data_IF_991952942358
#
_entry.id   IF_991952942358
#
_cell.length_a   1.000
_cell.length_b   1.000
_cell.length_c   1.000
_cell.angle_alpha   90.00
_cell.angle_beta   90.00
_cell.angle_gamma   90.00
#
_symmetry.space_group_name_H-M   'P 1'
#
loop_
_entity.id
_entity.type
_entity.pdbx_description
1 polymer ?
#
# COMPACT_ATOMS: atom_id res chain seq x y z
N UNK A 1 25.36 11.07 -4.02
CA UNK A 1 24.62 11.55 -4.96
C UNK A 1 23.82 10.39 -5.89
N UNK A 2 24.23 9.50 -6.71
CA UNK A 2 24.18 8.47 -8.04
C UNK A 2 23.05 7.53 -7.33
N UNK A 3 23.37 7.09 -6.35
CA UNK A 3 22.09 6.12 -5.30
C UNK A 3 20.65 6.94 -5.33
N UNK A 4 20.52 8.22 -5.50
CA UNK A 4 19.39 8.96 -5.10
C UNK A 4 18.57 9.06 -6.94
N UNK A 5 19.16 9.28 -7.65
CA UNK A 5 18.85 8.99 -8.91
C UNK A 5 18.53 7.78 -9.29
N UNK A 6 19.33 6.89 -9.19
CA UNK A 6 18.62 5.64 -9.59
C UNK A 6 17.73 4.72 -9.13
N UNK A 7 17.43 5.83 -7.99
CA UNK A 7 16.20 4.82 -7.18
C UNK A 7 15.06 5.62 -7.48
N UNK A 8 15.14 6.65 -7.73
CA UNK A 8 13.87 7.48 -8.36
C UNK A 8 13.72 7.54 -9.89
N UNK A 9 14.59 7.33 -11.20
CA UNK A 9 14.30 5.86 -11.95
C UNK A 9 14.13 4.79 -12.07
N UNK A 10 14.25 4.30 -11.37
CA UNK A 10 13.73 2.84 -10.46
C UNK A 10 12.32 3.17 -10.48
N UNK A 11 11.59 3.66 -9.73
CA UNK A 11 10.01 4.11 -9.32
C UNK A 11 9.70 4.57 -10.25
N UNK A 12 10.39 5.66 -11.37
CA UNK A 12 9.88 5.88 -12.59
C UNK A 12 9.15 5.18 -13.73
N UNK A 13 10.16 4.11 -13.91
CA UNK A 13 9.77 2.65 -14.55
C UNK A 13 9.06 1.95 -14.28
N UNK A 14 9.09 1.88 -13.40
CA UNK A 14 7.76 0.71 -12.20
C UNK A 14 6.58 1.51 -12.39
N UNK A 15 6.52 3.09 -12.29
CA UNK A 15 4.96 3.79 -12.78
C UNK A 15 4.86 3.49 -13.96
N UNK A 16 5.39 3.90 -15.00
CA UNK A 16 5.46 3.18 -16.66
C UNK A 16 4.72 1.88 -17.07
N UNK A 17 5.29 1.03 -16.37
CA UNK A 17 5.45 -0.37 -16.74
C UNK A 17 3.77 -0.44 -16.14
N UNK A 18 2.95 0.16 -15.46
CA UNK A 18 1.69 -0.23 -15.05
C UNK A 18 0.68 0.16 -15.83
N UNK A 19 1.17 1.04 -16.94
CA UNK A 19 -0.10 1.07 -18.12
C UNK A 19 -0.41 0.11 -19.42
N UNK A 20 0.08 -1.37 -18.73
CA UNK A 20 -0.69 -2.40 -19.62
C UNK A 20 -2.22 -2.96 -19.86
N UNK A 21 -2.00 -2.49 -20.95
CA UNK A 21 -3.33 -2.97 -22.14
C UNK A 21 -4.98 -3.37 -21.86
N UNK A 22 -5.68 -2.79 -22.15
CA UNK A 22 -7.25 -2.88 -21.57
C UNK A 22 -7.50 -4.33 -22.87
N UNK A 23 -7.56 -4.81 -21.95
CA UNK A 23 -8.01 -6.48 -22.68
C UNK A 23 -9.35 -6.40 -22.76
N UNK A 24 -9.95 -6.37 -24.01
CA UNK A 24 -11.57 -5.74 -24.41
C UNK A 24 -12.25 -7.65 -23.71
N UNK A 25 -12.09 -7.33 -22.81
CA UNK A 25 -13.22 -8.82 -22.71
C UNK A 25 -14.52 -8.44 -23.07
N UNK A 26 -15.01 -9.35 -23.98
CA UNK A 26 -16.33 -9.63 -24.32
C UNK A 26 -17.19 -9.73 -23.56
N UNK A 27 -17.89 -8.43 -23.22
CA UNK A 27 -19.07 -8.25 -22.54
C UNK A 27 -20.43 -8.72 -22.43
N UNK A 28 -20.47 -9.89 -21.60
CA UNK A 28 -21.80 -10.52 -21.76
C UNK A 28 -22.82 -10.22 -20.78
N UNK A 29 -24.28 -10.50 -20.88
CA UNK A 29 -25.01 -9.98 -20.13
C UNK A 29 -25.27 -11.13 -18.67
N UNK A 30 -24.74 -11.93 -18.49
CA UNK A 30 -24.71 -12.77 -17.21
C UNK A 30 -23.28 -12.20 -16.49
N UNK A 31 -21.89 -11.84 -17.40
CA UNK A 31 -21.19 -11.09 -16.21
C UNK A 31 -21.44 -10.02 -15.47
N UNK A 32 -22.06 -9.45 -16.38
CA UNK A 32 -23.14 -7.83 -16.07
C UNK A 32 -24.35 -8.47 -14.74
N UNK A 33 -24.58 -9.05 -14.65
CA UNK A 33 -26.40 -9.71 -13.82
C UNK A 33 -25.20 -10.61 -12.56
N UNK A 34 -24.30 -11.26 -12.71
CA UNK A 34 -23.42 -11.84 -11.58
C UNK A 34 -22.82 -10.50 -10.49
N UNK A 35 -22.49 -9.00 -12.09
CA UNK A 35 -21.48 -8.36 -10.95
C UNK A 35 -22.84 -6.80 -9.93
N UNK A 36 -23.91 -7.77 -10.40
CA UNK A 36 -24.80 -6.98 -9.95
C UNK A 36 -25.80 -7.33 -8.59
N UNK A 37 -25.67 -6.59 -7.42
CA UNK A 37 -26.84 -7.17 -6.62
C UNK A 37 -28.46 -6.49 -6.86
N UNK A 38 -29.33 -7.42 -6.92
CA UNK A 38 -30.76 -6.74 -6.79
C UNK A 38 -30.81 -5.77 -5.38
N UNK A 39 -31.50 -5.02 -5.68
CA UNK A 39 -31.83 -4.02 -4.17
C UNK A 39 -33.39 -4.57 -3.92
N UNK A 40 -33.71 -5.48 -4.09
CA UNK A 40 -35.13 -6.31 -3.32
C UNK A 40 -34.44 -6.86 -1.97
N UNK A 41 -35.38 -7.08 -0.99
CA UNK A 41 -35.31 -7.51 -0.04
C UNK A 41 -34.25 -9.26 0.02
N UNK A 42 -34.48 -9.49 -1.23
CA UNK A 42 -33.79 -10.78 -1.34
C UNK A 42 -32.06 -10.61 -1.26
N UNK A 43 -31.45 -9.71 -1.40
CA UNK A 43 -30.38 -9.50 -1.67
C UNK A 43 -29.31 -10.24 -1.99
N UNK A 44 -29.72 -10.85 -3.37
CA UNK A 44 -29.50 -11.60 -4.20
C UNK A 44 -28.45 -11.08 -5.03
N UNK A 45 -27.75 -11.90 -6.11
CA UNK A 45 -27.31 -11.26 -7.71
C UNK A 45 -28.37 -11.46 -8.25
N UNK A 46 -28.50 -10.57 -9.42
CA UNK A 46 -29.40 -10.03 -10.51
C UNK A 46 -29.50 -11.32 -11.46
N UNK A 47 -28.47 -12.42 -11.66
CA UNK A 47 -29.08 -13.60 -11.82
C UNK A 47 -29.85 -14.82 -11.24
N UNK A 48 -29.22 -15.29 -9.90
CA UNK A 48 -29.65 -15.83 -8.75
C UNK A 48 -31.43 -15.40 -8.67
N UNK A 49 -31.53 -14.07 -8.97
CA UNK A 49 -32.52 -13.54 -8.45
C UNK A 49 -33.43 -13.49 -9.63
N UNK A 50 -33.74 -13.66 -10.93
CA UNK A 50 -34.08 -14.12 -12.20
C UNK A 50 -34.14 -15.84 -12.09
N UNK A 51 -33.18 -16.47 -11.69
CA UNK A 51 -33.15 -17.85 -12.15
C UNK A 51 -33.98 -18.79 -10.66
N UNK A 52 -34.23 -17.58 -9.31
CA UNK A 52 -34.81 -18.30 -8.56
C UNK A 52 -36.86 -17.91 -8.21
N UNK A 53 -36.75 -16.60 -8.84
CA UNK A 53 -37.96 -15.81 -8.43
C UNK A 53 -37.86 -14.72 -9.75
N UNK A 54 -39.93 -14.55 -9.62
CA UNK A 54 -40.04 -13.93 -10.61
C UNK A 54 -39.49 -11.86 -9.87
N UNK A 55 -38.70 -11.41 -9.94
CA UNK A 55 -38.39 -10.08 -9.48
C UNK A 55 -38.67 -9.01 -10.72
N UNK A 56 -39.33 -8.24 -10.16
CA UNK A 56 -39.76 -7.03 -11.55
C UNK A 56 -38.67 -6.37 -11.24
N UNK A 57 -37.60 -5.95 -10.22
CA UNK A 57 -36.44 -5.05 -10.32
C UNK A 57 -35.37 -5.44 -11.02
N UNK A 58 -35.70 -6.82 -11.01
CA UNK A 58 -34.16 -8.08 -11.39
C UNK A 58 -34.29 -7.67 -13.00
N UNK A 59 -35.87 -8.05 -13.34
CA UNK A 59 -36.16 -7.94 -15.06
C UNK A 59 -35.26 -6.30 -15.82
N UNK A 60 -35.90 -5.39 -15.09
CA UNK A 60 -35.58 -4.10 -15.06
C UNK A 60 -34.15 -3.53 -15.00
N UNK A 61 -33.05 -4.19 -14.23
CA UNK A 61 -31.86 -3.94 -14.51
C UNK A 61 -31.15 -4.79 -15.70
N UNK A 62 -31.84 -5.99 -15.65
CA UNK A 62 -31.13 -6.90 -17.07
C UNK A 62 -31.45 -5.99 -18.37
N UNK A 63 -32.93 -5.37 -18.31
CA UNK A 63 -32.82 -4.50 -19.14
C UNK A 63 -32.14 -3.51 -19.87
N UNK A 64 -31.87 -2.59 -18.69
CA UNK A 64 -31.30 -1.33 -18.47
C UNK A 64 -29.67 -1.79 -18.88
N UNK A 65 -29.30 -2.93 -18.18
CA UNK A 65 -28.04 -3.41 -18.63
C UNK A 65 -27.92 -4.15 -20.28
N UNK A 66 -28.28 -4.82 -21.10
CA UNK A 66 -29.14 -5.48 -22.39
C UNK A 66 -28.89 -3.76 -23.38
N UNK A 67 -29.69 -2.46 -22.66
CA UNK A 67 -29.37 -1.68 -23.98
C UNK A 67 -28.00 -0.99 -23.43
N UNK A 68 -27.72 -1.01 -22.70
CA UNK A 68 -26.38 -0.65 -22.79
C UNK A 68 -25.08 -1.17 -23.41
N UNK A 69 -25.36 -2.48 -23.14
CA UNK A 69 -24.33 -3.57 -23.95
C UNK A 69 -24.93 -3.62 -25.62
N UNK A 70 -25.87 -3.29 -25.94
CA UNK A 70 -26.11 -2.56 -27.27
C UNK A 70 -25.60 -1.52 -28.05
N UNK A 71 -25.65 -0.62 -26.56
CA UNK A 71 -24.98 0.65 -26.86
C UNK A 71 -23.38 0.69 -27.14
N UNK A 72 -22.87 -0.54 -27.07
CA UNK A 72 -21.18 -0.88 -27.25
C UNK A 72 -20.47 -0.34 -26.14
N UNK A 73 -21.35 -0.01 -24.74
CA UNK A 73 -20.49 0.39 -23.96
C UNK A 73 -19.61 -0.84 -23.39
N UNK A 74 -18.63 -0.35 -22.85
CA UNK A 74 -17.85 -1.47 -21.99
C UNK A 74 -18.40 -2.02 -20.40
N UNK A 75 -17.71 -3.36 -20.32
CA UNK A 75 -18.46 -3.65 -18.44
C UNK A 75 -18.02 -2.98 -17.44
N UNK A 76 -16.50 -1.91 -17.62
CA UNK A 76 -16.12 -1.19 -16.62
C UNK A 76 -17.41 0.47 -16.67
N UNK A 77 -17.66 0.77 -17.85
CA UNK A 77 -18.68 1.86 -18.37
C UNK A 77 -20.24 1.11 -17.71
N UNK A 78 -20.46 0.18 -17.78
CA UNK A 78 -21.80 -0.05 -17.68
C UNK A 78 -21.82 -0.03 -16.01
N UNK A 79 -20.91 -0.76 -15.24
CA UNK A 79 -21.28 -0.91 -14.04
C UNK A 79 -20.59 0.35 -13.52
N UNK A 80 -19.94 1.84 -13.86
CA UNK A 80 -19.75 2.88 -13.50
C UNK A 80 -21.30 3.76 -13.80
N UNK A 81 -21.98 3.22 -14.69
CA UNK A 81 -23.17 3.92 -14.90
C UNK A 81 -24.14 3.55 -13.46
N UNK A 82 -24.52 2.23 -13.54
CA UNK A 82 -25.35 1.30 -12.49
C UNK A 82 -24.55 1.94 -11.13
N UNK A 83 -23.45 2.31 -10.51
CA UNK A 83 -22.81 3.07 -9.91
C UNK A 83 -23.30 4.29 -9.80
N UNK A 84 -23.17 4.99 -10.03
CA UNK A 84 -23.36 6.23 -10.63
C UNK A 84 -24.97 6.59 -9.77
N UNK A 85 -25.88 5.59 -10.48
CA UNK A 85 -27.64 5.89 -10.11
C UNK A 85 -27.90 5.20 -9.37
N UNK A 86 -27.33 4.06 -9.20
CA UNK A 86 -27.72 2.96 -7.77
C UNK A 86 -26.78 3.20 -6.31
N UNK A 87 -25.87 3.67 -6.19
CA UNK A 87 -24.72 3.87 -5.58
C UNK A 87 -23.69 1.85 -5.52
N UNK A 88 -22.34 2.45 -4.51
CA UNK A 88 -21.56 1.38 -4.56
C UNK A 88 -22.16 -0.06 -3.97
N UNK A 89 -23.40 -0.08 -3.35
CA UNK A 89 -24.10 -1.18 -2.82
C UNK A 89 -24.78 -2.11 -3.98
N UNK A 90 -24.82 -1.58 -5.04
CA UNK A 90 -25.20 -2.15 -6.23
C UNK A 90 -24.62 -3.49 -6.56
N UNK A 91 -23.32 -3.43 -6.35
CA UNK A 91 -22.60 -4.24 -7.19
C UNK A 91 -21.85 -5.42 -6.35
N UNK A 92 -22.30 -6.67 -6.83
CA UNK A 92 -21.93 -7.88 -6.58
C UNK A 92 -20.47 -7.74 -5.30
N UNK A 93 -19.10 -7.30 -6.02
CA UNK A 93 -17.95 -6.95 -5.61
C UNK A 93 -17.42 -5.42 -5.67
N UNK A 94 -17.06 -4.69 -4.52
CA UNK A 94 -16.91 -3.01 -4.61
C UNK A 94 -15.95 -2.90 -5.58
N UNK A 95 -16.01 -1.84 -6.30
CA UNK A 95 -15.36 -1.72 -7.13
C UNK A 95 -13.43 -1.80 -7.12
N UNK A 96 -12.71 -2.01 -8.17
CA UNK A 96 -11.46 -2.06 -8.02
C UNK A 96 -10.77 -0.78 -8.21
N UNK A 97 -11.55 0.12 -8.26
CA UNK A 97 -10.62 1.87 -8.91
C UNK A 97 -11.36 2.47 -7.18
N UNK A 98 -10.53 3.83 -7.36
CA UNK A 98 -10.55 4.59 -6.32
C UNK A 98 -10.26 4.61 -4.98
N UNK A 99 -11.28 4.52 -4.05
CA UNK A 99 -11.04 3.96 -2.67
C UNK A 99 -10.46 3.02 -2.18
N UNK A 100 -11.01 1.98 -3.05
CA UNK A 100 -10.70 0.47 -2.90
C UNK A 100 -9.21 0.52 -2.49
N UNK A 101 -8.25 1.58 -3.98
CA UNK A 101 -6.57 1.38 -4.20
C UNK A 101 -6.11 2.23 -2.99
N UNK A 102 -6.60 3.07 -2.23
CA UNK A 102 -6.26 3.53 -1.10
C UNK A 102 -6.77 3.20 0.23
N UNK A 103 -7.16 2.20 0.32
CA UNK A 103 -7.49 1.35 1.32
C UNK A 103 -6.58 0.26 1.17
N UNK A 104 -6.16 -0.48 0.65
CA UNK A 104 -5.22 -1.11 0.30
C UNK A 104 -3.75 -0.73 -0.05
N UNK A 105 -3.81 0.58 -0.08
CA UNK A 105 -1.72 1.06 -0.83
C UNK A 105 -1.59 2.04 0.65
N UNK A 106 -2.54 2.58 1.67
CA UNK A 106 -2.39 2.96 2.58
C UNK A 106 -1.52 2.13 3.95
N UNK A 107 -1.64 1.38 4.04
CA UNK A 107 -1.35 0.02 5.06
C UNK A 107 0.22 0.04 4.43
N UNK A 108 0.45 -0.37 3.74
CA UNK A 108 1.50 -0.67 3.28
C UNK A 108 2.63 1.03 3.41
N UNK A 109 2.15 2.10 3.07
CA UNK A 109 2.60 4.06 2.97
C UNK A 109 2.93 3.46 4.61
N UNK A 110 1.69 3.79 5.66
CA UNK A 110 2.30 3.85 6.91
C UNK A 110 3.05 3.20 7.26
N UNK A 111 3.37 1.67 6.93
CA UNK A 111 4.75 1.12 7.51
C UNK A 111 6.16 1.61 6.67
N UNK A 112 6.23 1.49 5.22
CA UNK A 112 7.19 2.26 4.94
C UNK A 112 7.73 3.64 5.34
N UNK A 113 6.76 4.71 5.48
CA UNK A 113 6.84 6.11 6.17
C UNK A 113 7.65 6.02 7.45
N UNK A 114 6.89 5.31 8.37
CA UNK A 114 7.10 4.92 9.85
C UNK A 114 8.34 4.41 10.13
N UNK A 115 8.59 2.98 9.11
CA UNK A 115 9.93 2.33 9.39
C UNK A 115 10.79 3.29 8.81
N UNK A 116 10.84 4.38 7.81
CA UNK A 116 11.65 4.90 7.32
C UNK A 116 12.29 6.27 8.44
N UNK A 117 11.45 6.49 9.20
CA UNK A 117 11.46 7.85 10.02
C UNK A 117 12.38 7.42 11.12
N UNK A 118 11.87 5.46 11.50
CA UNK A 118 12.92 5.07 12.78
C UNK A 118 14.09 5.01 12.17
N UNK A 119 14.31 4.31 10.99
CA UNK A 119 15.60 4.47 10.69
C UNK A 119 16.27 5.67 10.64
N UNK A 120 15.92 7.41 9.93
CA UNK A 120 16.41 7.78 10.06
C UNK A 120 16.75 8.37 11.50
N UNK A 121 16.15 8.35 12.64
CA UNK A 121 16.21 9.13 13.94
C UNK A 121 17.35 8.11 14.93
N UNK A 122 17.35 6.52 14.22
CA UNK A 122 18.22 5.77 14.85
C UNK A 122 19.66 6.24 14.12
N UNK A 123 19.98 6.47 12.95
CA UNK A 123 21.10 7.27 12.35
C UNK A 123 21.37 8.14 12.95
N UNK A 124 20.44 9.22 13.38
CA UNK A 124 20.79 10.28 13.43
C UNK A 124 21.40 10.35 15.25
N UNK A 125 21.51 9.33 15.95
CA UNK A 125 21.30 9.05 16.90
C UNK A 125 22.72 8.47 17.33
N UNK A 126 23.24 7.69 16.40
CA UNK A 126 24.33 6.52 16.10
C UNK A 126 25.40 7.88 15.99
N UNK A 127 25.50 8.49 15.02
CA UNK A 127 25.97 9.53 14.38
C UNK A 127 25.97 10.62 15.27
N UNK A 128 25.55 11.05 16.16
CA UNK A 128 25.91 11.76 17.64
C UNK A 128 26.97 11.13 18.75
N UNK A 129 26.00 10.08 18.62
CA UNK A 129 27.18 9.22 19.79
C UNK A 129 28.70 8.98 19.45
N UNK A 130 29.19 8.77 17.95
CA UNK A 130 30.03 8.84 17.35
C UNK A 130 31.13 10.03 17.66
N UNK A 131 30.54 11.23 17.96
CA UNK A 131 31.17 12.77 18.01
C UNK A 131 31.38 12.62 19.34
N UNK A 132 30.39 11.80 20.63
CA UNK A 132 30.16 11.38 22.11
C UNK A 132 30.94 10.53 22.70
N UNK A 133 32.15 10.17 22.18
CA UNK A 133 33.33 8.96 22.42
C UNK A 133 34.17 9.96 22.82
N UNK A 134 34.38 10.63 24.23
CA UNK A 134 35.16 11.80 24.79
C UNK A 134 36.82 10.16 24.36
N UNK A 135 37.51 10.72 23.92
CA UNK A 135 39.19 10.82 24.03
C UNK A 135 39.37 9.74 25.56
N UNK A 136 38.81 8.56 25.96
CA UNK A 136 39.24 7.59 26.62
C UNK A 136 40.31 7.12 26.74
N UNK A 137 40.89 6.62 25.44
CA UNK A 137 41.69 5.52 25.45
C UNK A 137 42.59 6.47 25.33
N UNK A 138 43.12 8.25 25.59
CA UNK A 138 44.35 8.98 25.97
C UNK A 138 44.70 8.95 27.33
N UNK A 139 43.62 9.16 27.88
CA UNK A 139 43.03 9.55 29.32
C UNK A 139 43.17 8.75 30.07
N UNK A 140 43.24 7.31 29.68
CA UNK A 140 43.62 6.05 30.54
C UNK A 140 44.82 5.70 30.02
N UNK A 141 45.12 5.59 29.45
CA UNK A 141 46.71 5.33 29.15
C UNK A 141 47.79 6.12 29.65
N UNK A 142 47.27 7.20 29.55
CA UNK A 142 48.09 8.70 30.89
C UNK A 142 48.20 8.25 32.08
N UNK A 143 47.30 7.93 32.41
CA UNK A 143 46.62 7.51 34.27
C UNK A 143 47.29 6.44 34.47
N UNK A 144 47.76 5.24 33.52
CA UNK A 144 48.06 4.18 33.68
C UNK A 144 49.64 4.27 33.93
N UNK A 145 50.29 4.78 32.71
CA UNK A 145 51.23 5.15 32.57
C UNK A 145 52.29 5.56 34.25
N UNK A 146 51.24 7.03 34.96
CA UNK A 146 51.22 7.90 36.24
C UNK A 146 51.66 6.67 37.48
N UNK A 147 50.64 5.82 37.30
CA UNK A 147 50.32 4.77 38.33
C UNK A 147 51.45 3.76 38.24
N UNK A 148 51.69 3.42 37.28
CA UNK A 148 53.40 2.04 37.19
C UNK A 148 53.91 3.36 37.92
N UNK A 149 54.85 4.39 37.14
CA UNK A 149 55.57 5.40 37.88
C UNK A 149 55.57 5.47 39.36
N UNK A 150 54.51 5.32 39.79
CA UNK A 150 54.32 5.78 41.39
C UNK A 150 54.87 4.51 42.04
N UNK A 151 54.59 3.32 41.47
CA UNK A 151 54.47 2.10 42.29
C UNK A 151 56.03 1.90 42.39
N UNK A 152 56.65 2.05 41.34
CA UNK A 152 57.97 1.85 41.10
C UNK A 152 59.06 2.61 41.71
N UNK A 153 58.69 4.20 42.08
CA UNK A 153 58.79 5.10 42.98
C UNK A 153 58.88 4.73 44.91
N UNK A 154 57.77 4.10 45.21
CA UNK A 154 57.23 3.56 46.72
C UNK A 154 58.20 2.28 46.52
N UNK A 155 58.42 1.32 45.98
CA UNK A 155 59.05 0.01 45.87
C UNK A 155 60.46 0.71 46.71
N UNK A 156 60.87 1.43 45.55
CA UNK A 156 62.60 1.61 45.72
C UNK A 156 62.67 2.45 46.73
N UNK A 157 61.69 2.82 47.72
CA UNK A 157 62.04 3.76 48.88
C UNK A 157 61.68 2.70 50.28
N UNK A 158 61.25 1.50 49.83
CA UNK A 158 60.78 0.23 50.26
C UNK A 158 62.29 -0.78 50.80
N UNK A 159 63.48 -0.55 49.99
CA UNK A 159 64.40 -0.92 50.01
C UNK A 159 65.56 -0.11 50.41
#
# INVERSE_FOLDING_TARGET
>A
MRSKTVFFLAILAIVLATTGAVAQNKVTLSDIKNSLICQCECGMTVEACEGSMACSVASRLTEEARNMIIAGQDKEQILAAFVAKYGEKVLSAPTKKGFNLTAWIMPFLVLFLTAGVIVRVVQRWAAREQQAVPKRTTASSDAELKYEKTLDDVLRQLD
#
